data_IF_595338788928
#
_entry.id   IF_595338788928
#
_cell.length_a   1.000
_cell.length_b   1.000
_cell.length_c   1.000
_cell.angle_alpha   90.00
_cell.angle_beta   90.00
_cell.angle_gamma   90.00
#
_symmetry.space_group_name_H-M   'P 1'
#
loop_
_entity.id
_entity.type
_entity.pdbx_description
1 polymer ?
#
# COMPACT_ATOMS: atom_id res chain seq x y z
N UNK A 1 5.11 1.05 -27.59
CA UNK A 1 4.73 0.38 -26.54
C UNK A 1 5.53 0.38 -25.34
N UNK A 2 4.75 1.16 -24.29
CA UNK A 2 5.32 0.93 -22.79
C UNK A 2 4.80 -0.31 -22.17
N UNK A 3 5.89 -0.84 -21.59
CA UNK A 3 5.96 -1.77 -21.16
C UNK A 3 4.96 -1.61 -19.80
N UNK A 4 3.81 -2.32 -19.98
CA UNK A 4 2.63 -2.75 -18.73
C UNK A 4 3.80 -4.19 -18.17
N UNK A 5 3.88 -3.86 -17.04
CA UNK A 5 4.33 -4.99 -16.37
C UNK A 5 3.04 -6.19 -16.45
N UNK A 6 3.20 -6.53 -16.81
CA UNK A 6 2.23 -8.43 -17.25
C UNK A 6 2.58 -8.89 -15.56
N UNK A 7 2.29 -8.66 -14.56
CA UNK A 7 1.94 -8.56 -13.07
C UNK A 7 0.72 -8.65 -12.25
N UNK A 8 -0.30 -9.50 -12.87
CA UNK A 8 -1.65 -9.20 -12.60
C UNK A 8 -1.60 -10.45 -10.89
N UNK A 9 -1.20 -9.35 -10.23
CA UNK A 9 -1.48 -10.19 -8.59
C UNK A 9 -2.85 -9.42 -7.81
N UNK A 10 -3.25 -10.51 -7.65
CA UNK A 10 -4.90 -10.58 -6.57
C UNK A 10 -4.38 -9.23 -5.64
N UNK A 11 -5.40 -8.30 -4.97
CA UNK A 11 -5.00 -7.79 -3.61
C UNK A 11 -4.87 -9.16 -2.72
N UNK A 12 -5.42 -10.29 -2.72
CA UNK A 12 -5.07 -11.09 -1.83
C UNK A 12 -3.89 -11.65 -1.72
N UNK A 13 -3.08 -11.70 -2.37
CA UNK A 13 -1.81 -12.36 -2.96
C UNK A 13 -1.17 -11.40 -2.08
N UNK A 14 -1.24 -10.00 -2.32
CA UNK A 14 -0.11 -8.76 -1.73
C UNK A 14 -0.95 -8.70 -0.39
N UNK A 15 -2.24 -9.11 0.12
CA UNK A 15 -2.39 -8.84 1.39
C UNK A 15 -1.74 -9.95 2.33
N UNK A 16 -1.53 -11.86 1.75
CA UNK A 16 -0.83 -12.62 2.40
C UNK A 16 0.54 -12.32 2.56
N UNK A 17 1.37 -11.95 1.38
CA UNK A 17 2.88 -11.24 1.57
C UNK A 17 2.86 -10.71 2.41
N UNK A 18 2.31 -9.13 2.56
CA UNK A 18 2.38 -8.08 3.77
C UNK A 18 2.59 -8.79 5.48
N UNK A 19 1.42 -9.99 4.88
CA UNK A 19 1.30 -10.39 6.79
C UNK A 19 1.55 -11.63 7.24
N UNK A 20 2.38 -12.22 5.82
CA UNK A 20 3.08 -13.18 6.26
C UNK A 20 2.21 -14.26 6.50
N UNK A 21 1.12 -14.02 5.48
CA UNK A 21 -0.05 -15.68 5.98
C UNK A 21 -1.26 -14.87 6.97
N UNK A 22 -0.82 -14.24 7.87
CA UNK A 22 -1.35 -14.06 8.72
C UNK A 22 -3.18 -13.64 8.52
N UNK A 23 -3.20 -13.08 7.63
CA UNK A 23 -4.53 -12.48 7.22
C UNK A 23 -4.30 -12.56 5.79
N UNK A 24 -5.59 -13.56 5.31
CA UNK A 24 -5.34 -14.47 3.96
C UNK A 24 -6.40 -12.98 2.92
N UNK A 25 -7.39 -12.13 3.60
CA UNK A 25 -7.94 -11.25 2.87
C UNK A 25 -8.05 -9.91 3.23
N UNK A 26 -7.75 -9.01 2.73
CA UNK A 26 -7.50 -7.83 3.34
C UNK A 26 -9.19 -7.11 4.09
N UNK A 27 -8.59 -6.46 5.31
CA UNK A 27 -10.17 -6.47 5.93
C UNK A 27 -10.20 -5.20 5.14
N UNK A 28 -12.01 -5.10 4.89
CA UNK A 28 -12.45 -4.12 4.19
C UNK A 28 -13.23 -2.75 5.34
N UNK A 29 -13.33 -3.13 6.23
CA UNK A 29 -13.69 -2.31 7.86
C UNK A 29 -12.97 -2.42 8.84
N UNK A 30 -11.68 -2.72 8.94
CA UNK A 30 -11.17 -2.82 10.41
C UNK A 30 -9.70 -2.61 9.73
N UNK A 31 -8.97 -1.91 10.61
CA UNK A 31 -7.24 -1.74 10.32
C UNK A 31 -6.77 -3.12 11.15
N UNK A 32 -5.84 -3.37 10.12
CA UNK A 32 -4.54 -4.55 10.26
C UNK A 32 -3.77 -4.59 11.36
N UNK A 33 -3.77 -5.43 12.46
CA UNK A 33 -2.91 -4.77 13.53
C UNK A 33 -1.62 -4.66 13.40
N UNK A 34 -0.77 -3.82 13.40
CA UNK A 34 0.74 -4.24 13.12
C UNK A 34 1.53 -5.34 13.51
N UNK A 35 1.08 -6.39 14.61
CA UNK A 35 1.77 -7.11 14.99
C UNK A 35 1.93 -8.22 13.93
N UNK A 36 0.44 -7.78 12.68
CA UNK A 36 0.49 -9.34 12.31
C UNK A 36 1.35 -8.55 10.70
N UNK A 37 1.98 -7.52 10.54
CA UNK A 37 2.83 -6.91 9.31
C UNK A 37 4.07 -7.54 9.16
N UNK A 38 4.49 -7.92 8.24
CA UNK A 38 5.91 -8.51 7.88
C UNK A 38 7.12 -7.36 8.07
N UNK A 39 8.12 -7.72 7.89
CA UNK A 39 9.17 -6.59 7.68
C UNK A 39 8.88 -6.28 5.96
N UNK A 40 8.82 -6.89 5.17
CA UNK A 40 8.19 -6.15 4.07
C UNK A 40 7.53 -5.05 4.11
N UNK A 41 6.30 -5.03 4.34
CA UNK A 41 5.70 -4.00 4.94
C UNK A 41 6.40 -2.69 5.13
N UNK A 42 7.06 -2.82 6.72
CA UNK A 42 8.04 -2.21 7.26
C UNK A 42 8.83 -1.47 6.28
N UNK A 43 9.55 -2.09 5.24
CA UNK A 43 10.00 -1.02 4.58
C UNK A 43 9.31 -0.32 3.45
N UNK A 44 8.24 -1.31 2.86
CA UNK A 44 7.29 -0.49 1.48
C UNK A 44 7.07 0.96 2.18
N UNK A 45 6.62 0.63 3.71
CA UNK A 45 5.91 2.19 4.72
C UNK A 45 7.21 2.44 4.62
N UNK A 46 8.41 2.53 4.87
CA UNK A 46 9.66 3.48 4.83
C UNK A 46 9.66 4.11 3.43
N UNK A 47 9.75 3.53 2.68
CA UNK A 47 9.45 4.37 1.17
C UNK A 47 8.60 4.81 0.53
N UNK A 48 7.44 4.55 0.83
CA UNK A 48 6.03 5.27 0.99
C UNK A 48 6.27 6.52 1.70
N UNK A 49 6.59 6.47 2.70
CA UNK A 49 6.92 7.93 3.77
C UNK A 49 7.82 8.41 3.26
N UNK A 50 8.98 7.99 2.57
CA UNK A 50 10.20 8.70 1.84
C UNK A 50 10.00 9.90 1.20
N UNK A 51 8.71 8.97 0.30
CA UNK A 51 8.65 9.61 -1.28
C UNK A 51 7.17 10.19 -1.02
N UNK A 52 6.77 10.43 -0.10
CA UNK A 52 5.17 10.70 0.00
C UNK A 52 5.45 12.34 -0.25
N UNK A 53 5.81 13.15 -1.35
CA UNK A 53 5.46 14.50 -1.45
C UNK A 53 4.29 14.98 -1.21
N UNK A 54 4.13 16.21 -0.16
CA UNK A 54 3.08 16.44 -0.09
C UNK A 54 2.10 17.14 -1.04
N UNK A 55 1.48 16.54 -1.54
CA UNK A 55 0.06 17.45 -2.85
C UNK A 55 -0.33 18.08 -2.18
N UNK A 56 0.12 19.33 -1.87
CA UNK A 56 -0.39 20.75 -1.87
C UNK A 56 -1.71 20.80 -3.14
N UNK A 57 -2.87 20.44 -2.63
CA UNK A 57 -3.65 21.29 -3.51
C UNK A 57 -3.71 22.54 -3.18
N UNK A 58 -3.05 23.39 -4.00
CA UNK A 58 -3.40 24.83 -3.78
C UNK A 58 -4.99 25.30 -4.74
N UNK A 59 -5.98 24.97 -4.31
CA UNK A 59 -7.35 25.74 -4.21
C UNK A 59 -6.94 26.67 -4.42
N UNK A 60 -6.33 27.78 -5.24
CA UNK A 60 -6.68 28.60 -5.73
C UNK A 60 -8.14 29.06 -6.59
N UNK A 61 -9.11 29.79 -5.93
CA UNK A 61 -10.52 30.09 -6.53
C UNK A 61 -10.29 31.29 -6.22
N UNK A 62 -9.49 31.75 -7.96
CA UNK A 62 -10.27 33.21 -8.17
C UNK A 62 -11.45 33.43 -8.20
N UNK A 63 -11.24 34.73 -7.52
CA UNK A 63 -12.54 35.45 -7.42
C UNK A 63 -13.34 36.13 -8.65
#
# INVERSE_FOLDING_TARGET
>A
DEPHPDVEVSDNKVCQTITAKQVKTWPKKQKVPAVKLSQKYVILNRIATANWVPIRHSSDVAT
#
